data_IF_437942885280
#
_entry.id   IF_437942885280
#
_cell.length_a   1.000
_cell.length_b   1.000
_cell.length_c   1.000
_cell.angle_alpha   90.00
_cell.angle_beta   90.00
_cell.angle_gamma   90.00
#
_symmetry.space_group_name_H-M   'P 1'
#
loop_
_entity.id
_entity.type
_entity.pdbx_description
1 polymer ?
#
# COMPACT_ATOMS: atom_id res chain seq x y z
N UNK A 1 -9.56 -18.98 10.53
CA UNK A 1 -9.49 -17.54 10.01
C UNK A 1 -10.79 -17.78 9.09
N UNK A 2 -11.75 -16.82 9.33
CA UNK A 2 -12.81 -16.66 8.12
C UNK A 2 -12.77 -16.08 7.33
N UNK A 3 -12.51 -15.93 5.65
CA UNK A 3 -12.80 -15.18 4.70
C UNK A 3 -13.56 -13.93 4.79
N UNK A 4 -13.44 -13.01 4.30
CA UNK A 4 -14.28 -11.65 4.06
C UNK A 4 -15.57 -12.27 4.08
N UNK A 5 -16.59 -12.17 4.40
CA UNK A 5 -18.10 -13.17 3.94
C UNK A 5 -18.72 -11.72 3.42
N UNK A 6 -19.02 -12.36 1.80
CA UNK A 6 -20.40 -10.89 1.44
C UNK A 6 -21.22 -11.59 1.16
N UNK A 7 -22.45 -10.60 1.35
CA UNK A 7 -23.58 -10.64 1.33
C UNK A 7 -24.52 -10.03 0.35
N UNK A 8 -25.28 -9.96 -0.67
CA UNK A 8 -25.79 -9.31 -1.46
C UNK A 8 -27.66 -9.91 -1.42
N UNK A 9 -28.11 -8.30 -0.99
CA UNK A 9 -29.60 -8.50 -2.00
C UNK A 9 -29.94 -7.64 -3.06
N UNK A 10 -29.97 -8.37 -4.54
CA UNK A 10 -30.63 -8.12 -5.89
C UNK A 10 -31.59 -8.60 -6.29
N UNK A 11 -32.32 -7.84 -6.87
CA UNK A 11 -33.73 -8.32 -7.88
C UNK A 11 -33.24 -9.73 -8.47
N UNK A 12 -33.79 -10.55 -9.05
CA UNK A 12 -33.96 -11.51 -9.84
C UNK A 12 -33.11 -11.43 -10.75
N UNK A 13 -33.67 -10.64 -11.51
CA UNK A 13 -33.56 -9.96 -13.12
C UNK A 13 -32.22 -9.82 -13.71
N UNK A 14 -31.38 -9.01 -12.03
CA UNK A 14 -30.52 -8.09 -12.39
C UNK A 14 -29.08 -8.71 -11.93
N UNK A 15 -29.30 -10.29 -11.21
CA UNK A 15 -28.11 -11.05 -10.80
C UNK A 15 -27.34 -11.35 -11.79
N UNK A 16 -27.94 -11.47 -13.33
CA UNK A 16 -26.54 -11.75 -14.22
C UNK A 16 -25.46 -10.18 -14.44
N UNK A 17 -25.87 -8.66 -14.12
CA UNK A 17 -25.57 -7.81 -14.14
C UNK A 17 -23.98 -7.80 -13.17
N UNK A 18 -25.07 -7.94 -12.11
CA UNK A 18 -24.46 -8.25 -10.95
C UNK A 18 -22.98 -9.09 -10.67
N UNK A 19 -23.03 -10.69 -11.49
CA UNK A 19 -21.85 -11.06 -11.61
C UNK A 19 -20.88 -10.64 -12.18
N UNK A 20 -20.91 -9.07 -13.33
CA UNK A 20 -19.85 -8.69 -13.59
C UNK A 20 -19.25 -7.90 -12.51
N UNK A 21 -19.65 -6.81 -11.97
CA UNK A 21 -19.39 -6.73 -10.45
C UNK A 21 -18.87 -7.37 -9.50
N UNK A 22 -19.21 -8.60 -9.47
CA UNK A 22 -18.84 -9.79 -8.37
C UNK A 22 -17.17 -9.85 -8.99
N UNK A 23 -17.26 -10.17 -10.34
CA UNK A 23 -16.04 -10.48 -10.73
C UNK A 23 -15.15 -8.95 -10.82
N UNK A 24 -15.72 -8.14 -11.00
CA UNK A 24 -14.48 -7.22 -10.84
C UNK A 24 -14.11 -6.70 -9.29
N UNK A 25 -14.83 -7.09 -8.40
CA UNK A 25 -14.34 -7.08 -7.10
C UNK A 25 -14.00 -7.96 -6.07
N UNK A 26 -13.98 -8.78 -7.30
CA UNK A 26 -12.98 -10.08 -7.17
C UNK A 26 -13.71 -10.84 -6.06
N UNK A 27 -15.00 -11.07 -5.92
CA UNK A 27 -15.88 -11.69 -4.55
C UNK A 27 -16.75 -12.48 -5.44
N UNK A 28 -16.69 -13.05 -6.47
CA UNK A 28 -17.74 -14.02 -7.14
C UNK A 28 -17.90 -15.16 -6.64
N UNK A 29 -17.29 -15.70 -5.87
CA UNK A 29 -17.19 -16.92 -5.19
C UNK A 29 -17.38 -16.82 -3.54
N UNK A 30 -17.51 -15.57 -2.57
CA UNK A 30 -17.51 -15.41 -1.92
C UNK A 30 -18.62 -14.40 -1.45
N UNK A 31 -19.23 -14.15 -2.19
CA UNK A 31 -20.55 -13.29 -2.59
C UNK A 31 -22.35 -14.18 -2.11
N UNK A 32 -22.60 -14.77 -1.09
CA UNK A 32 -24.71 -15.30 -0.88
C UNK A 32 -24.93 -14.04 -1.46
N UNK A 33 -26.66 -14.56 -1.60
CA UNK A 33 -27.77 -14.04 -2.29
C UNK A 33 -28.49 -14.08 -1.08
N UNK A 34 -29.08 -13.14 -0.57
CA UNK A 34 -30.44 -13.40 0.13
C UNK A 34 -31.60 -13.31 -0.85
N UNK A 35 -32.74 -13.60 -0.43
CA UNK A 35 -34.01 -13.87 -0.92
C UNK A 35 -34.89 -12.35 -0.66
N UNK A 36 -34.66 -11.58 0.13
CA UNK A 36 -35.46 -10.23 0.58
C UNK A 36 -34.59 -9.54 1.45
N UNK A 37 -34.77 -8.19 1.32
CA UNK A 37 -34.13 -7.11 1.89
C UNK A 37 -33.91 -7.34 3.52
N UNK A 38 -35.36 -8.03 4.03
CA UNK A 38 -35.30 -8.46 5.68
C UNK A 38 -34.77 -9.52 5.87
N UNK A 39 -34.53 -10.28 5.04
CA UNK A 39 -33.30 -11.17 5.49
C UNK A 39 -32.04 -10.89 5.45
N UNK A 40 -31.57 -10.01 4.58
CA UNK A 40 -30.31 -9.49 4.34
C UNK A 40 -30.10 -8.58 5.87
N UNK A 41 -30.82 -7.73 5.98
CA UNK A 41 -30.90 -6.73 7.57
C UNK A 41 -30.68 -7.60 8.98
N UNK A 42 -31.58 -8.46 8.63
CA UNK A 42 -31.69 -9.76 10.00
C UNK A 42 -30.77 -10.28 10.00
N UNK A 43 -29.90 -11.17 8.67
CA UNK A 43 -28.55 -11.94 8.98
C UNK A 43 -27.58 -10.72 9.00
N UNK A 44 -27.52 -9.59 8.30
CA UNK A 44 -26.25 -9.00 8.75
C UNK A 44 -26.43 -8.50 10.68
N UNK A 45 -27.57 -8.15 11.40
CA UNK A 45 -27.69 -7.76 12.27
C UNK A 45 -27.80 -8.25 13.46
N UNK A 46 -27.62 -9.91 13.37
CA UNK A 46 -27.71 -11.14 13.95
C UNK A 46 -26.08 -11.39 14.13
N UNK A 47 -25.07 -11.01 13.03
CA UNK A 47 -24.30 -11.31 12.81
C UNK A 47 -22.86 -10.59 14.19
N UNK A 48 -21.76 -11.17 13.97
CA UNK A 48 -20.73 -10.37 14.94
C UNK A 48 -20.42 -8.57 14.05
N UNK A 49 -20.31 -8.25 14.78
CA UNK A 49 -19.52 -6.67 13.97
C UNK A 49 -18.68 -6.83 13.16
N UNK A 50 -19.72 -6.30 11.75
CA UNK A 50 -18.04 -5.99 10.57
C UNK A 50 -17.54 -7.74 10.23
N UNK A 51 -18.83 -8.83 10.85
CA UNK A 51 -18.27 -10.05 9.34
C UNK A 51 -18.90 -9.96 8.24
N UNK A 52 -19.74 -8.98 8.19
CA UNK A 52 -20.25 -9.23 6.34
C UNK A 52 -20.02 -7.57 6.15
N UNK A 53 -19.07 -7.69 4.93
CA UNK A 53 -19.68 -6.56 3.37
C UNK A 53 -20.78 -6.84 2.66
N UNK A 54 -21.59 -5.44 2.68
CA UNK A 54 -23.08 -5.82 1.98
C UNK A 54 -22.72 -5.37 0.84
N UNK A 55 -23.75 -5.79 -0.09
CA UNK A 55 -24.01 -5.31 -1.70
C UNK A 55 -25.84 -5.05 -1.80
N UNK A 56 -25.97 -4.10 -1.89
CA UNK A 56 -27.34 -3.89 -2.23
C UNK A 56 -27.47 -3.13 -4.24
N UNK A 57 -28.40 -3.63 -4.75
CA UNK A 57 -28.30 -3.22 -5.93
C UNK A 57 -29.89 -3.97 -6.71
N UNK A 58 -30.36 -2.61 -7.00
CA UNK A 58 -31.31 -2.82 -8.30
C UNK A 58 -32.50 -4.33 -7.61
N UNK A 59 -33.16 -3.64 -6.38
CA UNK A 59 -34.06 -4.36 -5.59
C UNK A 59 -34.97 -4.58 -6.25
N UNK A 60 -35.38 -3.98 -7.46
CA UNK A 60 -36.97 -4.43 -8.12
C UNK A 60 -38.58 -4.67 -7.53
N UNK A 61 -38.51 -3.72 -6.05
CA UNK A 61 -39.26 -3.59 -5.19
C UNK A 61 -39.74 -2.42 -4.80
N UNK A 62 -40.94 -2.22 -3.47
CA UNK A 62 -41.22 -0.62 -3.07
C UNK A 62 -40.02 -0.51 -2.21
N UNK A 63 -38.99 -1.11 -1.78
CA UNK A 63 -38.17 0.11 -0.97
C UNK A 63 -36.95 0.47 -2.03
N UNK A 64 -36.37 1.53 -2.21
CA UNK A 64 -35.31 2.51 -2.50
C UNK A 64 -34.41 1.20 -2.11
N UNK A 65 -33.41 1.28 -3.30
CA UNK A 65 -32.10 0.44 -2.85
C UNK A 65 -31.37 1.48 -2.14
N UNK A 66 -31.79 2.79 -1.61
CA UNK A 66 -30.60 3.54 -1.35
C UNK A 66 -31.26 3.57 -0.03
N UNK A 67 -32.70 3.39 0.80
CA UNK A 67 -33.28 3.44 1.82
C UNK A 67 -32.99 2.10 2.44
N UNK A 68 -32.72 0.96 1.97
CA UNK A 68 -32.04 -0.17 2.38
C UNK A 68 -30.83 -0.07 2.57
N UNK A 69 -29.78 0.42 1.60
CA UNK A 69 -28.48 0.49 2.11
C UNK A 69 -28.17 1.54 3.13
N UNK A 70 -28.75 2.81 3.35
CA UNK A 70 -29.08 3.61 4.33
C UNK A 70 -29.56 2.55 5.82
N UNK A 71 -30.55 2.08 5.61
CA UNK A 71 -30.89 1.32 6.75
C UNK A 71 -29.79 0.49 7.34
N UNK A 72 -29.01 -0.42 6.62
CA UNK A 72 -27.97 -1.52 6.80
C UNK A 72 -26.58 -0.86 7.32
N UNK A 73 -26.46 0.42 7.08
CA UNK A 73 -25.50 1.40 7.49
C UNK A 73 -25.84 1.98 9.05
N UNK A 74 -27.35 2.49 8.91
CA UNK A 74 -27.43 2.95 10.28
C UNK A 74 -27.68 1.95 11.64
N UNK A 75 -28.12 0.52 11.32
CA UNK A 75 -27.77 -0.72 12.04
C UNK A 75 -26.28 -1.25 12.44
N UNK A 76 -25.30 -0.08 11.77
CA UNK A 76 -24.02 -0.29 12.71
C UNK A 76 -22.93 -1.66 12.41
N UNK A 77 -24.07 -2.59 11.59
CA UNK A 77 -23.12 -4.05 12.21
C UNK A 77 -22.26 -4.46 10.99
N UNK A 78 -22.18 -4.03 9.48
CA UNK A 78 -21.96 -3.87 8.71
C UNK A 78 -20.58 -3.38 8.67
N UNK A 79 -19.30 -4.26 7.44
CA UNK A 79 -18.08 -3.82 7.54
C UNK A 79 -18.12 -2.91 6.58
N UNK A 80 -18.82 -2.82 5.52
CA UNK A 80 -18.90 -2.01 4.49
C UNK A 80 -20.29 -2.30 3.55
N UNK A 81 -20.94 -1.16 3.16
CA UNK A 81 -22.17 -1.24 2.01
C UNK A 81 -22.02 -0.65 0.81
N UNK A 82 -22.03 -1.16 -0.12
CA UNK A 82 -21.88 -1.10 -1.72
C UNK A 82 -23.32 -1.05 -2.08
N UNK A 83 -23.51 0.11 -2.90
CA UNK A 83 -24.99 0.18 -3.58
C UNK A 83 -24.23 0.21 -5.03
N UNK A 84 -24.77 -0.81 -5.77
CA UNK A 84 -25.31 -0.35 -7.12
C UNK A 84 -26.31 -0.38 -8.47
N UNK A 85 -26.40 0.79 -8.88
CA UNK A 85 -27.47 1.45 -9.43
C UNK A 85 -27.12 2.01 -11.12
N UNK A 86 -27.63 1.96 -11.98
CA UNK A 86 -27.77 2.13 -13.16
C UNK A 86 -27.97 3.39 -13.35
N UNK A 87 -27.54 4.17 -14.30
CA UNK A 87 -27.81 5.65 -14.37
C UNK A 87 -27.10 6.37 -13.07
N UNK A 88 -26.45 5.77 -12.30
CA UNK A 88 -25.97 6.33 -10.71
C UNK A 88 -25.81 8.00 -11.08
N UNK A 89 -26.08 9.01 -10.73
CA UNK A 89 -26.61 10.67 -11.31
C UNK A 89 -25.63 11.02 -9.80
N UNK A 90 -24.79 12.32 -9.98
CA UNK A 90 -24.24 12.99 -9.00
C UNK A 90 -25.01 13.16 -7.98
N UNK A 91 -26.38 13.27 -8.01
CA UNK A 91 -27.67 13.62 -7.11
C UNK A 91 -27.43 12.09 -6.23
N UNK A 92 -27.92 11.27 -6.69
CA UNK A 92 -27.56 9.70 -5.93
C UNK A 92 -26.14 9.42 -5.05
N UNK A 93 -25.35 9.95 -5.84
CA UNK A 93 -24.24 9.40 -5.37
C UNK A 93 -24.33 10.39 -3.79
N UNK A 94 -24.25 11.45 -3.83
CA UNK A 94 -24.49 12.38 -3.07
C UNK A 94 -24.75 12.17 -1.88
N UNK A 95 -26.32 11.76 -1.48
CA UNK A 95 -27.24 11.20 -1.27
C UNK A 95 -26.83 9.09 -0.03
N UNK A 96 -26.30 8.68 -1.04
CA UNK A 96 -26.01 7.63 -0.45
C UNK A 96 -24.37 8.12 0.04
N UNK A 97 -23.69 8.82 0.09
CA UNK A 97 -22.51 9.21 0.38
C UNK A 97 -22.89 10.08 1.94
N UNK A 98 -24.07 10.80 2.04
CA UNK A 98 -24.53 11.18 3.24
C UNK A 98 -25.27 10.14 4.20
N UNK A 99 -25.73 8.95 3.41
CA UNK A 99 -26.39 8.10 3.95
C UNK A 99 -25.53 7.05 4.82
N UNK A 100 -23.83 7.47 4.64
CA UNK A 100 -22.78 6.77 5.00
C UNK A 100 -22.52 5.19 4.06
N UNK A 101 -22.71 5.50 3.16
CA UNK A 101 -22.72 4.27 1.74
C UNK A 101 -21.73 4.39 1.95
N UNK A 102 -20.54 3.34 1.84
CA UNK A 102 -19.03 3.22 1.36
C UNK A 102 -18.90 3.41 -0.21
N UNK A 103 -20.04 2.92 -1.22
CA UNK A 103 -19.42 2.74 -2.53
C UNK A 103 -20.90 2.65 -3.35
N UNK A 104 -20.41 3.23 -4.04
CA UNK A 104 -21.49 3.67 -5.35
C UNK A 104 -20.97 3.21 -6.59
N UNK A 105 -21.46 2.10 -7.30
CA UNK A 105 -21.26 1.35 -8.17
C UNK A 105 -22.38 1.73 -9.80
N UNK A 106 -22.04 1.77 -11.01
CA UNK A 106 -22.50 1.93 -11.95
C UNK A 106 -22.00 1.12 -12.98
N UNK A 107 -23.39 0.24 -13.23
CA UNK A 107 -22.84 -1.11 -14.08
C UNK A 107 -22.00 -0.48 -15.61
N UNK A 108 -23.08 0.49 -16.36
CA UNK A 108 -22.60 1.18 -17.30
C UNK A 108 -21.30 1.99 -17.32
N UNK A 109 -21.35 2.22 -16.13
CA UNK A 109 -19.30 2.74 -16.19
C UNK A 109 -18.08 1.67 -16.03
N UNK A 110 -19.11 0.66 -15.94
CA UNK A 110 -17.90 -0.89 -15.74
C UNK A 110 -17.46 -1.32 -17.09
N UNK A 111 -18.93 -0.83 -17.69
CA UNK A 111 -18.42 -1.60 -19.32
C UNK A 111 -17.38 -0.87 -19.88
N UNK A 112 -17.19 0.33 -20.08
CA UNK A 112 -15.95 1.36 -20.28
C UNK A 112 -14.99 0.69 -19.71
N UNK A 113 -14.66 0.54 -18.59
CA UNK A 113 -13.34 0.47 -17.51
C UNK A 113 -12.59 -0.86 -17.95
N UNK A 114 -13.57 -1.56 -18.63
CA UNK A 114 -13.00 -2.92 -18.70
C UNK A 114 -12.24 -3.01 -20.23
N UNK A 115 -12.79 -2.46 -20.74
CA UNK A 115 -12.41 -2.33 -22.30
C UNK A 115 -11.04 -1.40 -22.68
N UNK A 116 -10.70 -0.28 -21.56
CA UNK A 116 -9.30 0.77 -21.32
C UNK A 116 -8.19 -0.26 -20.59
N UNK A 117 -8.30 -0.91 -19.58
CA UNK A 117 -6.94 -1.49 -19.01
C UNK A 117 -6.49 -0.60 -18.17
N UNK A 118 -6.98 0.63 -18.38
CA UNK A 118 -6.63 1.65 -17.60
C UNK A 118 -7.74 1.71 -16.04
N UNK A 119 -8.01 1.02 -14.74
CA UNK A 119 -8.54 0.56 -13.98
C UNK A 119 -8.27 2.49 -12.84
N UNK A 120 -8.32 3.40 -13.23
CA UNK A 120 -8.14 4.30 -12.71
C UNK A 120 -9.64 4.84 -12.78
N UNK A 121 -10.41 4.38 -11.72
CA UNK A 121 -11.31 5.27 -10.78
C UNK A 121 -11.17 6.62 -10.47
N UNK A 122 -11.66 7.83 -10.97
CA UNK A 122 -11.05 9.11 -10.78
C UNK A 122 -11.29 9.18 -9.43
N UNK A 123 -10.14 9.23 -8.38
CA UNK A 123 -10.27 10.06 -7.20
C UNK A 123 -11.47 10.86 -6.98
N UNK A 124 -12.49 10.60 -6.36
CA UNK A 124 -13.70 11.12 -6.50
C UNK A 124 -14.23 13.15 -7.00
N UNK A 125 -14.29 13.32 -7.82
CA UNK A 125 -14.75 14.36 -8.47
C UNK A 125 -15.13 15.36 -7.49
N UNK A 126 -16.42 14.71 -6.67
CA UNK A 126 -16.59 15.58 -5.56
C UNK A 126 -15.79 15.74 -3.99
N UNK A 127 -14.51 15.44 -4.24
CA UNK A 127 -13.24 15.77 -2.92
C UNK A 127 -12.72 16.68 -3.64
N UNK A 128 -12.46 16.97 -4.90
CA UNK A 128 -11.59 17.78 -5.80
C UNK A 128 -12.32 19.12 -6.01
N UNK A 129 -13.90 19.13 -5.60
CA UNK A 129 -14.35 20.17 -5.96
C UNK A 129 -14.42 21.34 -5.09
N UNK A 130 -14.16 21.52 -3.55
CA UNK A 130 -14.09 21.94 -2.46
C UNK A 130 -12.92 23.21 -2.89
N UNK A 131 -12.71 24.34 -2.26
CA UNK A 131 -11.71 25.31 -2.65
C UNK A 131 -10.40 24.85 -1.95
N UNK A 132 -9.47 25.16 -2.66
CA UNK A 132 -7.97 25.08 -1.90
C UNK A 132 -8.14 25.65 -0.44
N UNK A 133 -7.59 24.64 0.28
CA UNK A 133 -7.52 24.85 2.26
C UNK A 133 -6.56 25.96 2.17
N UNK A 134 -6.24 27.57 3.20
CA UNK A 134 -5.52 28.17 3.49
C UNK A 134 -4.49 27.39 4.74
N UNK A 135 -3.20 27.55 4.26
CA UNK A 135 -2.44 26.92 5.40
C UNK A 135 -2.84 27.29 6.53
N UNK A 136 -2.77 28.61 6.77
CA UNK A 136 -3.27 29.03 8.51
C UNK A 136 -4.11 27.96 9.18
N UNK A 137 -5.55 27.76 8.26
CA UNK A 137 -6.19 27.09 8.82
C UNK A 137 -6.10 25.91 9.54
N UNK A 138 -4.78 25.23 9.17
CA UNK A 138 -4.24 24.27 9.79
C UNK A 138 -3.13 24.19 10.83
N UNK A 139 -2.87 25.52 11.29
CA UNK A 139 -1.55 25.62 12.22
C UNK A 139 -2.07 25.06 13.37
N UNK A 140 -3.37 25.18 13.82
CA UNK A 140 -3.34 24.67 15.73
C UNK A 140 -3.60 23.01 15.03
N UNK A 141 -4.30 22.96 14.10
CA UNK A 141 -4.40 20.66 14.29
C UNK A 141 -2.83 20.46 14.21
N UNK A 142 -1.57 20.97 12.72
CA UNK A 142 -0.36 20.43 13.06
C UNK A 142 0.21 20.60 13.92
N UNK A 143 0.27 21.57 15.16
CA UNK A 143 0.71 21.42 16.73
C UNK A 143 -0.19 20.06 17.35
N UNK A 144 -1.18 20.41 17.42
CA UNK A 144 -1.82 19.28 18.27
C UNK A 144 -1.51 17.73 17.35
N UNK A 145 -1.51 17.69 16.63
CA UNK A 145 -0.82 16.52 16.05
C UNK A 145 0.47 15.98 16.33
N UNK A 146 1.43 17.55 16.26
CA UNK A 146 3.09 17.21 16.76
C UNK A 146 2.93 16.63 18.21
N UNK A 147 2.03 17.05 19.31
CA UNK A 147 1.99 16.80 20.44
C UNK A 147 1.35 15.77 20.96
N UNK A 148 -0.01 15.33 20.41
CA UNK A 148 -0.04 13.57 20.40
C UNK A 148 0.68 12.62 19.48
N UNK A 149 1.85 13.08 18.55
CA UNK A 149 2.67 11.90 18.06
C UNK A 149 4.05 11.85 19.33
N UNK A 150 4.27 13.10 19.70
CA UNK A 150 5.45 13.25 20.72
C UNK A 150 5.13 12.53 22.18
N UNK A 151 4.00 12.56 22.62
CA UNK A 151 3.09 11.72 23.56
C UNK A 151 3.10 9.90 23.02
N UNK A 152 3.19 9.55 22.08
CA UNK A 152 3.79 8.42 21.63
C UNK A 152 5.01 7.51 21.00
N UNK A 153 5.95 8.60 21.59
CA UNK A 153 7.34 8.10 21.07
C UNK A 153 7.73 7.17 22.18
N UNK A 154 8.59 6.13 22.02
CA UNK A 154 9.02 5.58 23.47
C UNK A 154 10.16 5.99 23.83
N UNK A 155 10.01 6.66 25.47
CA UNK A 155 11.27 6.75 26.16
C UNK A 155 12.04 5.87 25.73
N UNK A 156 12.28 4.79 26.00
CA UNK A 156 13.09 4.01 25.74
C UNK A 156 13.37 3.42 24.87
N UNK A 157 15.05 3.83 23.74
CA UNK A 157 15.08 3.62 22.57
C UNK A 157 15.58 2.20 22.16
N UNK A 158 15.07 1.01 22.96
CA UNK A 158 15.41 0.10 22.27
C UNK A 158 13.92 -0.66 22.03
N UNK A 159 13.11 0.22 22.69
CA UNK A 159 11.74 -0.27 21.98
C UNK A 159 11.41 0.26 20.51
N UNK A 160 12.09 1.16 19.67
CA UNK A 160 11.93 1.23 18.60
C UNK A 160 12.27 0.41 17.86
N UNK A 161 11.42 0.02 16.79
CA UNK A 161 11.63 -0.60 15.79
C UNK A 161 12.50 -0.06 14.61
N UNK A 162 13.45 -0.52 14.17
CA UNK A 162 14.19 -0.05 13.03
C UNK A 162 13.49 0.48 11.42
N UNK A 163 14.09 1.60 11.33
CA UNK A 163 13.58 2.51 10.16
C UNK A 163 13.67 1.92 8.37
N UNK A 164 13.61 1.98 7.75
CA UNK A 164 14.49 1.50 6.44
C UNK A 164 13.56 2.29 5.56
N UNK A 165 14.65 3.42 5.65
CA UNK A 165 13.96 4.31 4.43
C UNK A 165 14.89 4.30 3.00
N UNK A 166 13.58 4.51 2.21
CA UNK A 166 14.41 3.99 0.58
C UNK A 166 14.04 5.25 -0.43
N UNK A 167 15.27 5.53 -0.89
CA UNK A 167 15.28 6.40 -2.11
C UNK A 167 15.70 6.24 -3.27
N UNK A 168 15.18 6.96 -4.54
CA UNK A 168 15.97 7.07 -5.95
C UNK A 168 15.87 8.79 -6.02
N UNK A 169 17.63 8.99 -7.19
CA UNK A 169 17.74 10.00 -7.53
C UNK A 169 16.49 9.67 -9.12
N UNK A 170 15.76 9.39 -9.24
CA UNK A 170 15.57 8.96 -10.41
C UNK A 170 14.00 7.94 -10.45
N UNK A 171 12.59 8.38 -10.77
CA UNK A 171 11.53 8.32 -11.04
C UNK A 171 11.56 6.47 -11.93
N UNK A 172 10.59 5.92 -11.40
CA UNK A 172 10.02 4.46 -12.50
C UNK A 172 11.23 3.55 -12.11
N UNK A 173 12.38 3.66 -11.67
CA UNK A 173 13.41 2.59 -10.53
C UNK A 173 12.87 1.44 -10.17
N UNK A 174 11.35 1.13 -9.74
CA UNK A 174 10.50 0.47 -9.13
C UNK A 174 10.40 0.59 -7.51
N UNK A 175 10.99 1.42 -6.80
CA UNK A 175 11.04 1.90 -5.78
C UNK A 175 9.99 1.30 -4.87
N UNK A 176 8.58 1.82 -4.93
CA UNK A 176 7.52 1.58 -4.42
C UNK A 176 7.10 -0.20 -4.55
N UNK A 177 7.25 -0.56 -5.81
CA UNK A 177 7.27 -2.30 -5.80
C UNK A 177 8.03 -3.00 -4.87
N UNK A 178 9.02 -2.52 -4.80
CA UNK A 178 10.15 -3.15 -4.12
C UNK A 178 9.93 -2.82 -2.34
N UNK A 179 9.05 -2.01 -2.00
CA UNK A 179 9.19 -1.88 -1.01
C UNK A 179 7.81 -2.73 -0.61
N UNK A 180 6.82 -2.28 -0.86
CA UNK A 180 5.31 -3.24 -1.10
C UNK A 180 5.80 -4.40 -0.89
N UNK A 181 7.26 -5.20 -1.74
CA UNK A 181 7.19 -6.79 -1.75
C UNK A 181 7.66 -6.93 -0.28
N UNK A 182 8.54 -6.38 -0.18
CA UNK A 182 9.08 -6.23 1.35
C UNK A 182 8.51 -6.24 2.77
N UNK A 183 7.28 -5.16 2.22
CA UNK A 183 6.44 -5.29 3.13
C UNK A 183 5.40 -6.76 3.27
N UNK A 184 4.84 -6.89 2.33
CA UNK A 184 4.00 -8.21 2.19
C UNK A 184 5.12 -9.44 2.84
N UNK A 185 6.19 -9.06 2.44
CA UNK A 185 7.25 -10.52 2.56
C UNK A 185 7.79 -10.78 4.57
N UNK A 186 7.84 -9.45 4.56
CA UNK A 186 8.09 -9.38 6.30
C UNK A 186 7.07 -9.49 6.82
N UNK A 187 5.78 -9.32 6.58
CA UNK A 187 4.67 -9.30 7.18
C UNK A 187 4.42 -10.62 7.01
N UNK A 188 4.81 -11.76 5.97
CA UNK A 188 4.27 -13.36 5.84
C UNK A 188 5.39 -13.96 6.69
N UNK A 189 6.60 -13.42 7.02
CA UNK A 189 7.68 -13.80 8.37
C UNK A 189 7.28 -13.43 9.75
N UNK A 190 5.68 -13.03 9.90
CA UNK A 190 5.33 -12.71 11.16
C UNK A 190 5.18 -10.96 11.62
N UNK A 191 6.48 -10.83 11.24
CA UNK A 191 6.76 -8.99 11.44
C UNK A 191 5.54 -8.03 11.64
N UNK A 192 5.34 -7.72 12.51
CA UNK A 192 4.06 -6.00 12.59
C UNK A 192 4.87 -4.91 11.19
N UNK A 193 4.22 -4.34 10.59
CA UNK A 193 5.17 -3.49 9.31
C UNK A 193 4.25 -2.63 9.40
N UNK A 194 4.79 -1.06 9.58
CA UNK A 194 4.20 -0.13 8.61
C UNK A 194 4.97 0.57 7.66
N UNK A 195 3.84 -0.02 6.55
CA UNK A 195 4.20 0.65 5.44
C UNK A 195 4.55 1.79 5.06
N UNK A 196 5.09 3.26 4.93
CA UNK A 196 4.52 4.67 4.87
C UNK A 196 5.33 5.17 3.48
N UNK A 197 3.96 5.09 2.70
CA UNK A 197 4.14 6.14 1.43
C UNK A 197 4.20 7.67 1.74
N UNK A 198 5.40 8.08 1.73
CA UNK A 198 5.66 9.58 1.56
C UNK A 198 5.73 9.95 -0.09
N UNK A 199 5.38 9.09 -1.04
CA UNK A 199 5.31 9.60 -1.99
C UNK A 199 3.60 10.59 -1.62
N UNK A 200 3.71 11.22 -1.12
CA UNK A 200 2.38 12.18 -0.59
C UNK A 200 1.75 12.54 -1.69
N UNK A 201 2.26 13.15 -2.46
CA UNK A 201 0.98 13.79 -3.70
C UNK A 201 0.66 12.83 -4.49
N UNK A 202 1.08 11.65 -4.88
CA UNK A 202 1.21 10.82 -5.81
C UNK A 202 1.63 9.72 -5.40
N UNK A 203 1.53 8.92 -4.85
CA UNK A 203 2.31 7.31 -4.56
C UNK A 203 1.05 6.62 -4.38
N UNK A 204 0.98 5.39 -4.92
CA UNK A 204 1.06 4.11 -5.42
C UNK A 204 1.17 3.45 -4.93
N UNK A 205 1.52 3.07 -3.47
CA UNK A 205 1.83 1.33 -2.98
C UNK A 205 0.69 1.23 -2.49
N UNK A 206 -0.84 1.34 -2.26
CA UNK A 206 -2.09 0.95 -2.46
C UNK A 206 -2.57 0.31 -3.26
N UNK A 207 -1.94 0.78 -4.75
CA UNK A 207 -2.95 0.09 -6.14
C UNK A 207 -2.02 -1.38 -5.66
N UNK A 208 -0.67 -0.85 -6.19
CA UNK A 208 0.22 -2.32 -6.19
C UNK A 208 -0.41 -3.63 -5.12
N UNK A 209 -0.67 -2.84 -3.98
CA UNK A 209 -1.14 -4.24 -2.93
C UNK A 209 -2.51 -4.34 -3.04
N UNK A 210 -3.36 -3.59 -4.29
CA UNK A 210 -4.66 -4.16 -4.55
C UNK A 210 -5.78 -3.28 -3.83
N UNK A 211 -5.44 -2.53 -3.27
CA UNK A 211 -5.93 -1.87 -2.71
C UNK A 211 -6.43 -0.63 -3.41
N UNK A 212 -8.00 -0.59 -3.36
CA UNK A 212 -8.76 0.85 -4.37
C UNK A 212 -9.08 2.03 -3.17
N UNK A 213 -9.28 2.27 -2.05
CA UNK A 213 -9.56 3.36 -1.33
C UNK A 213 -8.60 3.36 -0.06
N UNK A 214 -7.67 3.65 -0.08
CA UNK A 214 -6.64 3.97 1.02
C UNK A 214 -7.06 5.04 1.80
N UNK A 215 -6.83 4.97 3.15
CA UNK A 215 -7.60 5.78 4.11
C UNK A 215 -6.35 7.31 3.36
N UNK A 216 -7.10 8.28 3.63
CA UNK A 216 -6.29 9.54 3.39
C UNK A 216 -5.35 10.20 4.47
N UNK A 217 -3.92 10.02 4.00
CA UNK A 217 -3.23 10.67 4.92
C UNK A 217 -3.46 11.80 5.52
N UNK A 218 -3.69 12.54 4.86
CA UNK A 218 -4.09 14.41 5.59
C UNK A 218 -5.52 14.35 6.61
N UNK A 219 -5.77 13.01 6.74
CA UNK A 219 -7.29 13.13 7.59
C UNK A 219 -6.12 13.26 9.61
N UNK A 220 -5.02 12.84 9.41
CA UNK A 220 -4.16 13.05 10.77
C UNK A 220 -4.12 14.48 11.18
N UNK A 221 -4.01 15.21 9.89
CA UNK A 221 -3.97 17.13 10.28
C UNK A 221 -5.13 17.27 10.43
N UNK A 222 -6.38 16.81 9.23
CA UNK A 222 -7.64 17.36 9.32
C UNK A 222 -8.46 16.80 10.67
N UNK A 223 -8.28 15.54 11.18
CA UNK A 223 -8.87 14.82 12.32
C UNK A 223 -7.47 14.07 13.13
N UNK A 224 -7.52 15.09 14.18
CA UNK A 224 -6.33 15.08 15.10
C UNK A 224 -6.83 13.61 15.69
N UNK A 225 -5.95 12.59 16.00
CA UNK A 225 -6.40 11.85 16.60
C UNK A 225 -6.38 11.49 17.92
N UNK A 226 -7.62 11.61 19.01
CA UNK A 226 -7.46 11.48 20.33
C UNK A 226 -6.87 10.28 21.28
N UNK A 227 -6.29 10.83 22.49
CA UNK A 227 -5.26 9.86 23.13
C UNK A 227 -5.58 8.29 23.33
N UNK A 228 -6.94 8.03 22.93
CA UNK A 228 -7.76 7.08 23.22
C UNK A 228 -7.90 5.53 21.89
N UNK A 229 -7.10 6.52 20.72
CA UNK A 229 -7.04 6.09 19.56
C UNK A 229 -6.04 5.64 19.54
N UNK A 230 -5.58 4.49 18.47
CA UNK A 230 -4.40 3.76 18.08
C UNK A 230 -3.74 4.73 16.71
N UNK A 231 -2.39 4.86 16.71
CA UNK A 231 -1.94 5.79 15.14
C UNK A 231 -2.59 4.58 14.23
N UNK A 232 -1.94 3.17 14.51
CA UNK A 232 -2.62 1.90 13.42
C UNK A 232 -4.08 2.31 13.03
N UNK A 233 -4.92 2.57 13.85
CA UNK A 233 -6.22 2.92 13.34
C UNK A 233 -6.18 4.00 12.23
N UNK A 234 -5.57 4.79 12.00
CA UNK A 234 -5.60 5.76 10.97
C UNK A 234 -4.90 5.04 10.05
N UNK A 235 -4.29 3.83 10.14
CA UNK A 235 -3.47 3.34 8.71
C UNK A 235 -4.38 2.06 7.84
N UNK A 236 -4.28 2.22 6.43
CA UNK A 236 -5.12 1.14 5.91
C UNK A 236 -4.69 -0.36 6.07
N UNK A 237 -5.66 -0.71 6.83
CA UNK A 237 -5.35 -2.29 6.90
C UNK A 237 -5.03 -3.30 5.59
N UNK A 238 -3.92 -3.52 5.18
CA UNK A 238 -3.37 -4.10 3.65
C UNK A 238 -3.84 -5.87 4.29
N UNK A 239 -3.27 -6.33 5.45
CA UNK A 239 -3.17 -7.75 5.78
C UNK A 239 -2.93 -7.87 7.40
N UNK A 240 -3.46 -9.22 7.73
CA UNK A 240 -2.99 -9.34 9.20
C UNK A 240 -1.38 -9.02 9.54
N UNK A 241 -0.82 -7.67 10.48
CA UNK A 241 0.35 -7.79 10.59
C UNK A 241 0.85 -6.39 10.09
N UNK A 242 0.45 -5.83 8.71
CA UNK A 242 0.56 -5.02 7.39
C UNK A 242 -0.05 -4.10 7.36
N UNK A 243 0.35 -2.44 7.58
CA UNK A 243 -0.37 -1.48 8.21
C UNK A 243 -0.10 -0.47 6.89
N UNK A 244 -0.62 0.41 5.75
CA UNK A 244 -0.20 1.34 4.93
C UNK A 244 -0.36 2.20 5.33
N UNK A 245 0.36 3.77 5.31
CA UNK A 245 -0.04 5.31 5.64
C UNK A 245 0.28 5.60 4.42
N UNK A 246 -0.43 6.40 3.81
CA UNK A 246 -0.23 7.36 2.49
C UNK A 246 -0.82 6.39 1.38
N UNK A 247 -1.34 7.85 0.58
CA UNK A 247 -0.90 8.80 0.20
C UNK A 247 -1.67 10.20 0.60
N UNK A 248 -1.88 11.10 0.06
CA UNK A 248 -3.02 12.01 0.76
C UNK A 248 -3.93 11.36 -0.36
N UNK A 249 -4.87 11.97 -0.56
CA UNK A 249 -6.01 11.83 -1.41
C UNK A 249 -6.18 13.42 -2.43
N UNK A 250 -5.89 14.93 -1.28
CA UNK A 250 -5.88 15.52 -2.34
C UNK A 250 -4.02 15.79 -2.23
N UNK A 251 -4.00 16.55 -3.40
CA UNK A 251 -1.98 16.80 -3.51
C UNK A 251 -1.71 17.75 -2.50
N UNK A 252 -2.60 19.02 -2.56
CA UNK A 252 -2.19 20.13 -1.65
C UNK A 252 -2.48 19.80 -0.61
N UNK A 253 -2.56 18.57 0.20
CA UNK A 253 -2.37 18.57 1.18
C UNK A 253 -1.13 17.99 2.42
N UNK A 254 -0.66 17.35 0.87
CA UNK A 254 0.83 16.92 1.34
C UNK A 254 1.95 17.64 2.13
N UNK A 255 2.03 19.10 2.12
CA UNK A 255 2.61 19.69 2.76
C UNK A 255 2.61 19.86 4.02
N UNK A 256 1.00 19.70 4.64
CA UNK A 256 0.48 20.21 5.70
C UNK A 256 1.54 18.85 7.16
N UNK A 257 1.52 17.91 6.43
CA UNK A 257 2.22 17.05 6.91
C UNK A 257 4.01 16.92 7.14
N UNK A 258 4.35 17.79 6.34
CA UNK A 258 5.74 17.70 6.29
C UNK A 258 6.28 17.78 7.80
N UNK A 259 5.75 19.26 8.69
CA UNK A 259 6.34 19.26 9.90
C UNK A 259 6.24 18.22 10.83
N UNK A 260 5.30 17.30 10.62
CA UNK A 260 4.82 15.57 11.56
C UNK A 260 6.34 14.89 11.35
N UNK A 261 6.45 14.76 10.07
CA UNK A 261 7.16 13.48 9.40
C UNK A 261 8.21 12.85 10.27
N UNK A 262 9.30 13.55 10.97
CA UNK A 262 10.12 12.98 12.13
C UNK A 262 9.11 12.53 13.70
N UNK A 263 8.26 13.20 14.11
CA UNK A 263 7.12 12.88 15.06
C UNK A 263 6.91 11.56 15.09
N UNK A 264 5.91 11.55 13.41
CA UNK A 264 5.24 10.39 13.02
C UNK A 264 5.71 8.82 12.57
N UNK A 265 7.24 9.28 12.01
CA UNK A 265 8.35 7.78 12.19
C UNK A 265 8.29 7.16 13.36
N UNK A 266 8.37 8.50 14.47
CA UNK A 266 9.42 7.70 15.63
C UNK A 266 7.85 7.33 16.64
N UNK A 267 6.57 7.85 15.86
CA UNK A 267 5.59 7.26 16.82
C UNK A 267 4.99 5.58 16.63
N UNK A 268 4.99 5.82 15.44
CA UNK A 268 4.85 4.32 14.35
C UNK A 268 6.48 3.74 14.66
N UNK A 269 7.47 4.08 14.73
CA UNK A 269 8.10 2.94 15.11
C UNK A 269 8.19 1.99 16.46
N UNK A 270 7.47 2.88 17.61
CA UNK A 270 6.62 2.35 19.01
C UNK A 270 5.95 1.36 18.46
N UNK A 271 5.37 1.34 17.74
CA UNK A 271 3.75 0.39 17.71
C UNK A 271 3.84 -0.87 16.74
N UNK A 272 5.33 -1.16 15.97
CA UNK A 272 5.20 -2.42 15.20
C UNK A 272 6.70 -2.67 15.19
N UNK A 273 7.04 -3.61 14.66
CA UNK A 273 8.31 -4.08 14.79
C UNK A 273 9.66 -4.11 13.90
N UNK A 274 8.86 -3.46 12.32
CA UNK A 274 9.57 -2.98 11.10
C UNK A 274 8.64 -1.70 10.39
N UNK A 275 9.67 -0.52 10.03
CA UNK A 275 8.81 0.68 9.30
C UNK A 275 9.39 0.91 8.10
N UNK A 276 8.73 0.53 6.71
CA UNK A 276 9.57 0.67 5.55
C UNK A 276 8.82 1.98 5.17
N UNK A 277 9.57 2.49 4.69
CA UNK A 277 9.36 4.44 4.13
C UNK A 277 9.64 4.38 2.57
N UNK A 278 8.40 4.84 1.68
CA UNK A 278 8.78 4.84 0.63
C UNK A 278 8.69 6.48 0.45
N UNK A 279 10.52 6.93 -0.54
CA UNK A 279 9.98 8.62 -0.14
C UNK A 279 9.60 9.17 -2.11
N UNK A 280 9.36 10.12 -2.72
CA UNK A 280 9.23 10.49 -3.47
C UNK A 280 11.23 10.66 -4.30
N UNK A 281 11.08 10.83 -5.20
CA UNK A 281 12.04 11.40 -5.96
C UNK A 281 12.36 12.83 -5.62
N UNK A 282 11.63 13.75 -5.18
CA UNK A 282 11.74 14.70 -4.78
C UNK A 282 12.55 15.26 -3.60
N UNK A 283 13.66 16.56 -3.57
CA UNK A 283 14.65 16.79 -2.27
C UNK A 283 13.36 17.86 -1.55
N UNK A 284 12.36 17.24 -0.81
CA UNK A 284 11.61 17.71 0.07
C UNK A 284 12.19 17.55 1.65
N UNK A 285 11.26 18.56 2.55
CA UNK A 285 11.60 18.87 3.64
C UNK A 285 11.16 16.81 4.41
N UNK A 286 9.91 16.35 3.88
CA UNK A 286 9.04 15.07 4.04
C UNK A 286 10.97 14.36 3.54
N UNK A 287 11.09 14.37 2.88
CA UNK A 287 12.36 13.11 2.64
C UNK A 287 13.37 13.84 3.45
N UNK A 288 13.82 14.60 3.90
CA UNK A 288 15.33 15.09 4.63
C UNK A 288 14.89 14.48 6.10
N UNK A 289 13.51 14.71 6.69
CA UNK A 289 13.49 14.43 7.42
C UNK A 289 13.25 12.68 7.98
N UNK A 290 12.37 12.13 7.14
CA UNK A 290 12.15 10.53 6.85
C UNK A 290 14.12 9.92 6.72
N UNK A 291 14.45 10.49 5.64
CA UNK A 291 16.33 10.25 5.73
C UNK A 291 16.77 10.37 7.17
N UNK A 292 17.08 11.46 7.98
CA UNK A 292 17.41 11.74 9.21
C UNK A 292 16.81 10.40 10.35
N UNK A 293 15.90 10.21 9.75
CA UNK A 293 14.88 9.26 11.15
C UNK A 293 15.50 7.89 10.88
N UNK A 294 15.98 7.35 9.35
CA UNK A 294 16.42 6.26 9.26
C UNK A 294 17.70 5.37 10.02
N UNK A 295 17.48 4.28 10.20
CA UNK A 295 18.26 3.22 10.76
C UNK A 295 19.39 2.33 9.47
N UNK A 296 18.62 2.67 8.36
CA UNK A 296 19.57 2.28 7.02
C UNK A 296 18.54 3.37 6.05
N UNK A 297 19.63 4.01 5.29
CA UNK A 297 18.92 4.58 3.71
C UNK A 297 19.12 3.99 2.54
N UNK A 298 18.13 3.73 2.12
CA UNK A 298 18.28 2.59 0.79
C UNK A 298 18.72 3.54 -0.52
N UNK A 299 19.18 3.15 -1.08
CA UNK A 299 19.38 4.22 -2.18
C UNK A 299 19.10 2.94 -3.48
N UNK A 300 18.23 3.58 -3.72
CA UNK A 300 17.70 2.47 -5.14
C UNK A 300 17.69 3.27 -6.29
N UNK A 301 18.45 2.31 -7.41
CA UNK A 301 18.84 2.42 -8.81
C UNK A 301 18.33 1.19 -9.85
N UNK A 302 18.44 1.41 -11.13
CA UNK A 302 18.24 0.65 -12.07
C UNK A 302 19.43 -0.05 -12.26
N UNK A 303 20.19 0.24 -13.61
CA UNK A 303 21.94 0.17 -13.86
C UNK A 303 22.86 1.36 -13.28
N UNK A 304 23.75 0.78 -11.89
CA UNK A 304 24.52 1.51 -11.67
C UNK A 304 25.64 2.88 -12.17
N UNK A 305 25.92 1.98 -13.69
CA UNK A 305 26.85 2.53 -14.57
C UNK A 305 25.85 3.96 -15.23
N UNK A 306 24.57 3.68 -15.60
CA UNK A 306 23.28 4.67 -16.51
C UNK A 306 23.27 6.16 -15.05
N UNK A 307 23.37 5.16 -14.25
CA UNK A 307 22.38 5.99 -12.95
C UNK A 307 23.40 6.92 -11.61
N UNK A 308 24.89 7.11 -12.50
CA UNK A 308 25.96 7.51 -11.38
C UNK A 308 25.99 8.94 -10.67
N UNK A 309 25.31 9.55 -11.76
CA UNK A 309 25.15 11.21 -11.13
C UNK A 309 23.58 11.37 -10.51
N UNK A 310 23.12 10.20 -10.38
CA UNK A 310 21.69 10.48 -9.41
C UNK A 310 22.44 9.71 -8.07
N UNK A 311 23.07 8.88 -8.55
CA UNK A 311 23.62 7.98 -7.12
C UNK A 311 24.49 9.20 -6.60
N UNK A 312 24.58 9.83 -6.74
CA UNK A 312 25.93 10.69 -6.30
C UNK A 312 25.06 11.89 -5.63
N UNK A 313 24.12 12.34 -6.39
CA UNK A 313 23.16 13.53 -5.50
C UNK A 313 22.26 13.02 -4.81
N UNK A 314 22.18 12.14 -4.37
CA UNK A 314 20.98 11.23 -3.79
C UNK A 314 21.98 11.03 -2.32
N UNK A 315 23.12 10.26 -2.67
CA UNK A 315 23.97 9.88 -1.65
C UNK A 315 24.67 11.52 -0.67
N UNK A 316 25.53 12.29 -1.78
CA UNK A 316 25.80 13.79 -1.16
C UNK A 316 24.39 14.26 -0.34
N UNK A 317 23.34 14.10 -0.81
CA UNK A 317 22.43 14.87 -0.21
C UNK A 317 22.12 14.39 1.04
N UNK A 318 22.53 13.01 1.49
CA UNK A 318 21.84 12.68 2.20
C UNK A 318 23.03 12.47 3.42
N UNK A 319 24.22 12.31 2.99
CA UNK A 319 25.68 12.76 4.17
C UNK A 319 25.04 14.47 4.80
N UNK A 320 24.94 15.63 3.59
CA UNK A 320 25.02 16.99 3.97
C UNK A 320 23.28 16.73 4.83
N UNK A 321 22.53 15.85 4.97
CA UNK A 321 21.63 15.60 6.01
C UNK A 321 21.84 14.97 7.24
N UNK A 322 22.98 14.55 7.29
CA UNK A 322 23.75 13.87 8.57
C UNK A 322 23.43 12.80 8.74
N UNK A 323 22.93 11.78 7.32
CA UNK A 323 23.35 10.48 7.56
C UNK A 323 24.25 10.00 7.64
N UNK A 324 24.81 9.10 8.31
CA UNK A 324 25.76 8.52 9.00
C UNK A 324 26.16 7.39 7.51
N UNK A 325 27.26 7.66 6.68
CA UNK A 325 27.49 6.67 5.67
C UNK A 325 27.37 5.15 5.95
N UNK A 326 27.89 4.53 6.87
CA UNK A 326 27.71 3.08 7.02
C UNK A 326 26.46 2.92 7.42
N UNK A 327 24.83 3.54 7.07
CA UNK A 327 23.54 3.62 7.60
C UNK A 327 23.38 3.62 5.65
N UNK A 328 24.37 3.85 4.55
CA UNK A 328 23.77 3.67 3.30
C UNK A 328 23.97 2.51 2.52
N UNK A 329 22.76 1.91 2.22
CA UNK A 329 23.04 1.12 1.07
C UNK A 329 22.23 1.29 -0.19
N UNK A 330 23.32 0.48 -1.19
CA UNK A 330 22.57 0.80 -2.41
C UNK A 330 22.07 -0.57 -3.24
N UNK A 331 21.18 -0.31 -4.07
CA UNK A 331 20.02 -1.18 -3.90
C UNK A 331 20.16 -1.23 -5.70
N UNK A 332 20.52 -2.61 -6.06
CA UNK A 332 20.48 -2.39 -7.98
C UNK A 332 19.12 -2.88 -8.33
N UNK A 333 18.07 -2.58 -8.45
CA UNK A 333 16.75 -3.23 -9.14
C UNK A 333 16.74 -3.43 -10.41
N UNK A 334 16.10 -4.48 -10.99
CA UNK A 334 16.08 -5.15 -12.08
C UNK A 334 16.84 -5.57 -12.84
N UNK A 335 18.42 -6.12 -12.31
CA UNK A 335 19.42 -6.56 -12.17
C UNK A 335 19.17 -7.62 -12.98
N UNK A 336 19.93 -7.89 -13.82
CA UNK A 336 19.75 -9.34 -14.86
C UNK A 336 20.38 -10.08 -14.25
N UNK A 337 19.92 -11.15 -14.12
CA UNK A 337 20.95 -12.32 -13.12
C UNK A 337 21.82 -12.51 -13.90
N UNK A 338 21.92 -12.57 -15.43
CA UNK A 338 22.96 -13.73 -15.80
C UNK A 338 24.09 -12.40 -15.84
N UNK A 339 24.29 -11.33 -15.64
CA UNK A 339 25.60 -9.98 -15.99
C UNK A 339 25.78 -10.25 -14.44
N UNK A 340 27.21 -9.94 -14.54
CA UNK A 340 28.49 -9.71 -13.24
C UNK A 340 28.61 -8.69 -13.33
N UNK A 341 28.23 -8.11 -12.24
CA UNK A 341 28.03 -6.70 -11.95
C UNK A 341 29.50 -6.20 -11.17
N UNK A 342 29.83 -5.07 -11.65
CA UNK A 342 31.11 -4.72 -11.11
C UNK A 342 30.70 -3.79 -9.71
N UNK A 343 30.87 -4.24 -8.30
CA UNK A 343 30.12 -3.54 -7.11
C UNK A 343 31.20 -2.23 -6.82
N UNK A 344 32.42 -2.01 -7.43
CA UNK A 344 33.47 -0.81 -7.51
C UNK A 344 32.77 0.26 -8.12
N UNK A 345 31.76 0.27 -8.88
CA UNK A 345 30.88 1.46 -9.72
C UNK A 345 30.49 2.49 -8.90
N UNK A 346 31.33 3.40 -8.57
CA UNK A 346 30.17 4.25 -7.37
C UNK A 346 30.76 4.40 -6.39
N UNK A 347 31.52 3.80 -5.82
CA UNK A 347 32.26 3.81 -4.38
C UNK A 347 33.30 4.92 -4.40
N UNK A 348 33.62 5.84 -5.15
CA UNK A 348 34.28 7.18 -5.32
C UNK A 348 33.41 8.27 -5.00
N UNK A 349 31.71 7.91 -4.60
CA UNK A 349 30.72 8.77 -4.90
C UNK A 349 31.13 9.40 -3.13
N UNK A 350 30.88 10.42 -2.65
CA UNK A 350 30.42 10.93 -1.57
C UNK A 350 29.48 10.06 -0.78
N UNK A 351 29.83 9.22 0.25
CA UNK A 351 28.36 8.45 1.14
C UNK A 351 28.66 7.39 0.25
N UNK A 352 28.93 6.60 -1.01
CA UNK A 352 28.70 5.53 -1.25
C UNK A 352 30.24 4.31 -1.07
N UNK A 353 31.31 4.99 -0.31
CA UNK A 353 32.35 4.70 -0.38
C UNK A 353 32.22 3.23 0.77
N UNK A 354 31.56 3.31 1.73
CA UNK A 354 31.45 2.07 2.64
C UNK A 354 29.93 1.58 2.71
N UNK A 355 29.39 1.94 1.31
CA UNK A 355 27.77 1.27 1.20
C UNK A 355 27.62 0.05 0.41
N UNK A 356 27.12 -0.73 1.54
CA UNK A 356 26.95 -2.35 0.95
C UNK A 356 25.91 -1.97 -0.31
N UNK A 357 26.25 -3.08 -1.13
CA UNK A 357 25.77 -2.93 -2.43
C UNK A 357 24.50 -4.44 -2.96
N UNK A 358 23.60 -4.29 -2.88
CA UNK A 358 22.83 -5.51 -2.76
C UNK A 358 21.78 -5.64 -3.93
N UNK A 359 21.10 -6.29 -5.31
CA UNK A 359 20.76 -6.68 -6.34
C UNK A 359 19.40 -7.31 -6.11
N UNK A 360 18.26 -7.17 -6.68
CA UNK A 360 16.82 -7.50 -7.20
C UNK A 360 17.25 -7.66 -8.31
N UNK A 361 16.47 -9.04 -8.78
CA UNK A 361 16.81 -9.18 -10.55
C UNK A 361 14.73 -8.70 -10.23
N UNK A 362 15.38 -8.62 -11.99
CA UNK A 362 14.20 -8.77 -12.83
C UNK A 362 12.98 -9.55 -12.49
N UNK A 363 11.70 -9.38 -12.91
CA UNK A 363 10.39 -10.24 -12.44
C UNK A 363 10.00 -11.09 -13.76
N UNK A 364 10.26 -10.76 -14.88
CA UNK A 364 10.15 -11.67 -16.53
C UNK A 364 9.44 -11.42 -16.91
N UNK A 365 8.52 -11.91 -17.87
CA UNK A 365 7.32 -11.48 -18.74
C UNK A 365 5.89 -11.84 -17.58
N UNK A 366 5.29 -10.90 -17.93
CA UNK A 366 3.57 -10.67 -16.82
C UNK A 366 3.98 -10.25 -15.79
N UNK A 367 5.44 -9.54 -15.83
CA UNK A 367 5.35 -9.05 -13.80
C UNK A 367 4.31 -7.93 -14.25
N UNK A 368 4.64 -6.98 -14.84
CA UNK A 368 4.07 -5.19 -15.13
C UNK A 368 2.82 -5.29 -14.85
N UNK A 369 2.47 -6.18 -16.32
CA UNK A 369 0.77 -6.69 -16.04
C UNK A 369 0.41 -7.03 -14.49
N UNK A 370 0.64 -7.90 -13.90
CA UNK A 370 -0.10 -8.24 -12.36
C UNK A 370 0.84 -7.56 -11.21
N UNK A 371 1.58 -6.37 -11.89
CA UNK A 371 1.80 -5.15 -10.59
C UNK A 371 0.91 -4.35 -11.23
N UNK A 372 0.57 -4.14 -11.82
CA UNK A 372 -0.99 -3.06 -12.53
C UNK A 372 -2.02 -3.23 -12.21
N UNK A 373 -2.37 -5.00 -12.10
CA UNK A 373 -3.62 -5.17 -11.54
C UNK A 373 -3.86 -5.76 -9.65
N UNK A 374 -2.44 -5.00 -9.40
CA UNK A 374 -2.43 -4.99 -8.01
C UNK A 374 -2.68 -6.44 -7.37
N UNK A 375 -2.22 -7.37 -8.33
CA UNK A 375 -1.54 -8.27 -8.10
C UNK A 375 0.06 -9.44 -6.93
N UNK A 376 0.41 -7.99 -6.54
CA UNK A 376 1.87 -8.27 -6.22
C UNK A 376 1.76 -9.42 -5.00
N UNK A 377 0.21 -9.74 -3.98
CA UNK A 377 0.39 -10.54 -3.51
C UNK A 377 0.36 -12.10 -3.94
N UNK A 378 -0.26 -12.11 -5.22
CA UNK A 378 0.06 -13.23 -6.01
C UNK A 378 1.40 -13.58 -6.45
N UNK A 379 2.23 -12.64 -6.89
CA UNK A 379 3.68 -12.74 -7.20
C UNK A 379 4.18 -13.13 -6.85
N UNK A 380 4.15 -12.59 -5.62
CA UNK A 380 5.37 -12.99 -4.49
C UNK A 380 4.94 -14.32 -3.80
N UNK A 381 3.75 -15.48 -4.09
CA UNK A 381 4.23 -17.00 -3.80
C UNK A 381 4.33 -17.90 -4.74
N UNK A 382 5.08 -16.90 -6.28
CA UNK A 382 5.78 -17.88 -7.35
C UNK A 382 7.58 -17.29 -6.82
N UNK A 383 8.08 -18.73 -6.86
CA UNK A 383 9.29 -19.19 -6.94
C UNK A 383 9.85 -18.07 -8.06
N UNK A 384 9.95 -17.09 -8.20
CA UNK A 384 10.56 -16.16 -9.15
C UNK A 384 12.10 -15.59 -8.46
N UNK A 385 13.02 -15.32 -9.92
CA UNK A 385 14.26 -14.49 -9.52
C UNK A 385 14.12 -13.40 -8.70
N UNK A 386 12.73 -12.41 -8.49
CA UNK A 386 12.65 -11.39 -7.97
C UNK A 386 12.20 -11.71 -6.93
N UNK A 387 11.36 -12.65 -6.22
CA UNK A 387 11.13 -13.03 -4.98
C UNK A 387 11.80 -13.51 -3.96
N UNK A 388 13.10 -14.21 -4.70
CA UNK A 388 14.20 -14.94 -4.27
C UNK A 388 14.97 -14.07 -3.89
N UNK A 389 15.71 -12.69 -5.02
CA UNK A 389 16.20 -11.90 -4.78
C UNK A 389 15.27 -10.74 -3.54
N UNK A 390 14.42 -10.43 -3.17
CA UNK A 390 13.86 -9.24 -2.81
C UNK A 390 13.72 -10.00 -1.36
N UNK A 391 13.32 -11.17 -1.05
CA UNK A 391 13.53 -12.30 0.14
C UNK A 391 15.09 -12.40 0.40
N UNK A 392 15.87 -12.64 -0.57
CA UNK A 392 17.12 -12.37 0.54
C UNK A 392 18.03 -11.20 1.06
N UNK A 393 17.77 -10.28 -0.18
CA UNK A 393 17.78 -8.32 0.81
C UNK A 393 17.23 -7.91 1.93
N UNK A 394 15.81 -8.75 2.20
CA UNK A 394 15.24 -8.32 3.28
C UNK A 394 15.60 -8.91 4.01
N UNK A 395 16.14 -10.36 4.36
CA UNK A 395 16.25 -10.95 5.33
C UNK A 395 18.11 -10.61 5.78
N UNK A 396 18.70 -10.39 4.52
CA UNK A 396 19.74 -9.69 5.47
C UNK A 396 20.23 -8.54 6.13
N UNK A 397 18.84 -7.48 5.57
CA UNK A 397 18.77 -5.98 6.41
C UNK A 397 18.37 -6.16 7.64
N UNK A 398 17.00 -7.92 8.10
CA UNK A 398 16.81 -7.84 9.01
C UNK A 398 17.58 -8.24 9.49
N UNK A 399 18.42 -9.06 9.35
CA UNK A 399 19.84 -9.58 10.31
C UNK A 399 20.78 -8.96 10.67
N UNK A 400 20.68 -7.57 10.24
CA UNK A 400 22.00 -6.56 10.19
C UNK A 400 21.37 -5.84 11.29
N UNK A 401 19.78 -5.79 11.25
CA UNK A 401 19.39 -4.96 12.31
C UNK A 401 18.86 -5.79 13.52
N UNK A 402 18.91 -6.85 13.46
CA UNK A 402 18.76 -7.80 14.49
C UNK A 402 17.28 -8.66 15.06
N UNK A 403 16.48 -8.02 13.83
CA UNK A 403 15.57 -8.74 14.09
C UNK A 403 14.31 -9.53 12.94
N UNK A 404 15.99 -10.27 12.19
CA UNK A 404 15.10 -11.33 11.89
C UNK A 404 14.48 -12.35 12.30
N UNK A 405 13.51 -12.69 12.08
CA UNK A 405 12.07 -13.96 12.52
C UNK A 405 12.96 -15.12 12.66
N UNK A 406 13.10 -16.23 13.74
CA UNK A 406 13.37 -17.49 13.50
C UNK A 406 12.29 -18.36 12.72
N UNK A 407 11.54 -17.66 11.78
CA UNK A 407 10.96 -18.89 11.26
C UNK A 407 11.72 -19.43 9.83
N UNK A 408 11.69 -20.30 9.75
CA UNK A 408 12.07 -21.18 8.96
C UNK A 408 12.52 -20.39 7.33
N UNK A 409 11.28 -19.83 6.97
CA UNK A 409 11.28 -19.56 5.58
C UNK A 409 12.29 -18.10 5.50
N UNK A 410 12.15 -17.15 6.79
CA UNK A 410 13.30 -15.70 6.99
C UNK A 410 14.80 -16.37 6.95
N UNK A 411 15.06 -17.69 7.94
CA UNK A 411 16.29 -18.06 7.82
C UNK A 411 17.12 -18.81 6.51
N UNK A 412 15.91 -19.81 5.73
CA UNK A 412 16.73 -19.70 4.22
C UNK A 412 17.13 -18.59 3.00
N UNK A 413 16.22 -17.63 3.28
CA UNK A 413 16.54 -16.34 2.64
C UNK A 413 17.60 -15.56 3.15
N UNK A 414 17.60 -16.16 4.50
CA UNK A 414 19.45 -15.47 4.50
C UNK A 414 20.14 -16.13 4.46
N UNK A 415 20.23 -17.76 4.23
CA UNK A 415 21.11 -18.54 3.90
C UNK A 415 21.43 -18.67 1.90
N UNK A 416 20.23 -18.24 1.41
CA UNK A 416 19.87 -18.24 0.05
C UNK A 416 20.99 -17.38 -0.74
N UNK A 417 21.66 -18.25 -1.87
CA UNK A 417 22.37 -17.56 -2.71
C UNK A 417 21.18 -17.16 -4.19
N UNK A 418 21.03 -16.08 -4.27
CA UNK A 418 20.36 -15.74 -5.68
C UNK A 418 20.84 -16.25 -6.69
N UNK A 419 20.28 -17.64 -7.31
CA UNK A 419 20.67 -18.42 -8.11
C UNK A 419 20.71 -17.82 -9.38
N UNK A 420 21.46 -18.12 -10.53
CA UNK A 420 21.36 -18.03 -11.96
C UNK A 420 20.72 -19.03 -12.54
N UNK A 421 19.49 -19.37 -12.66
CA UNK A 421 18.58 -20.69 -13.46
C UNK A 421 19.61 -20.86 -14.43
N UNK A 422 19.90 -22.11 -14.95
CA UNK A 422 20.20 -22.11 -16.42
C UNK A 422 18.83 -22.49 -16.89
N UNK A 423 18.85 -22.36 -18.74
CA UNK A 423 17.94 -22.51 -19.28
C UNK A 423 17.09 -24.08 -19.35
N UNK A 424 15.71 -23.55 -18.88
CA UNK A 424 14.98 -24.93 -18.93
C UNK A 424 14.76 -24.81 -20.93
N UNK A 425 15.69 -25.54 -21.12
CA UNK A 425 15.27 -25.90 -22.51
C UNK A 425 13.93 -26.84 -23.09
N UNK A 426 13.32 -26.76 -23.69
CA UNK A 426 12.08 -27.33 -24.65
C UNK A 426 11.29 -28.16 -23.53
N UNK A 427 10.27 -28.15 -23.53
CA UNK A 427 8.67 -28.72 -23.58
C UNK A 427 8.36 -28.66 -25.07
N UNK A 428 8.75 -29.62 -25.95
CA UNK A 428 8.14 -29.98 -26.91
C UNK A 428 6.72 -30.47 -26.62
N UNK A 429 6.01 -29.92 -26.75
CA UNK A 429 4.01 -30.40 -26.76
C UNK A 429 4.63 -31.28 -28.29
N UNK A 430 4.34 -32.82 -28.03
CA UNK A 430 4.39 -33.45 -28.67
C UNK A 430 2.93 -33.47 -29.38
N UNK A 431 2.37 -33.10 -30.62
CA UNK A 431 0.87 -33.42 -31.30
C UNK A 431 1.12 -34.50 -31.00
N UNK A 432 0.19 -35.39 -30.92
CA UNK A 432 0.02 -36.62 -31.02
C UNK A 432 -1.95 -36.57 -32.06
N UNK A 433 -1.65 -36.68 -32.60
CA UNK A 433 -3.04 -37.53 -33.28
C UNK A 433 -4.39 -37.38 -33.42
#
# INVERSE_FOLDING_TARGET
MMLEKWISYVGLDARVEIGAILTYLGISNRCEFTDSAASLRSIVARSTPQDYSVLIGNTGSDVSDINLAAAIVKDGNARCVVLVRSGASGSLRSRAAKAGVDLVIDPMELGDLVKVGRGYQSYGADRLSQPLPEASDYVASIQELNTYLQSLIPLDKTLKAPILTFTSGRGGVGKTTLISSMALIASSWGLKVALVDFDLSYGNAFEKLGIRQPKDFSNLVADVPSEKESLLERATCVHKNLYLFGPCVKPEMAELLFPCVSHFLQAVSGLVDLVLVDTTTAATDCYAQAAQCADRLVIVSENPLTCINYLAKVSGLAVRLGVARTRIIRLENKANPRVKQDFSVGKAEVGLEAAKMFRIFEGGPGFQELIQQGKLSVLLQEETSFTQSVSFVLAHFLNELGILPQLREAQIALQATPEKKPFSLFNRKKEVG
#
